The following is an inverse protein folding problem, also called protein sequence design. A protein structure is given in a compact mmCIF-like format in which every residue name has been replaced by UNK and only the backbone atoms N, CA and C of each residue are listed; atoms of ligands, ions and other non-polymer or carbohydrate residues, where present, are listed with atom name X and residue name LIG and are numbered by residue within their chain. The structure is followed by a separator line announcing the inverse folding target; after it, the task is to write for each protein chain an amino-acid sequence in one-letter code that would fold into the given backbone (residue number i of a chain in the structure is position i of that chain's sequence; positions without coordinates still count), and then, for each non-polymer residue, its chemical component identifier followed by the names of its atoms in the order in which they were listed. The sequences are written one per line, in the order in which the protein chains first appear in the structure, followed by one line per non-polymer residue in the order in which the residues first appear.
data_IF_876671258581
#
_entry.id   IF_876671258581
#
_cell.length_a   1.000
_cell.length_b   1.000
_cell.length_c   1.000
_cell.angle_alpha   90.00
_cell.angle_beta   90.00
_cell.angle_gamma   90.00
#
_symmetry.space_group_name_H-M   'P 1'
#
loop_
_entity.id
_entity.type
_entity.pdbx_description
1 polymer ?
#
# COMPACT_ATOMS: atom_id res chain seq x y z
N UNK A 1 45.45 8.28 -53.79
CA UNK A 1 44.55 8.60 -54.56
C UNK A 1 43.62 7.62 -55.13
N UNK A 2 43.81 6.45 -54.71
CA UNK A 2 42.98 5.30 -55.14
C UNK A 2 41.70 4.69 -54.13
N UNK A 3 42.32 5.09 -52.59
CA UNK A 3 41.49 4.80 -51.28
C UNK A 3 39.73 5.49 -51.50
N UNK A 4 40.58 7.02 -51.81
CA UNK A 4 39.02 8.05 -52.24
C UNK A 4 38.49 7.57 -52.85
N UNK A 5 38.73 6.95 -54.51
CA UNK A 5 37.51 6.95 -55.58
C UNK A 5 36.74 5.55 -54.60
N UNK A 6 37.56 4.84 -54.24
CA UNK A 6 36.28 3.38 -53.55
C UNK A 6 35.23 4.20 -52.33
N UNK A 7 35.75 4.91 -51.57
CA UNK A 7 35.25 5.58 -50.56
C UNK A 7 34.39 6.33 -51.62
N UNK A 8 34.52 7.40 -52.57
CA UNK A 8 33.36 8.27 -52.82
C UNK A 8 32.38 7.33 -53.83
N UNK A 9 32.80 6.23 -54.48
CA UNK A 9 31.94 5.23 -55.30
C UNK A 9 30.85 4.57 -53.92
N UNK A 10 31.36 4.22 -52.89
CA UNK A 10 30.35 3.33 -51.69
C UNK A 10 29.13 4.91 -51.36
N UNK A 11 29.95 6.00 -50.87
CA UNK A 11 28.91 7.14 -51.20
C UNK A 11 27.82 7.27 -51.79
N UNK A 12 28.00 7.51 -53.23
CA UNK A 12 27.06 7.09 -54.69
C UNK A 12 26.14 6.02 -54.02
N UNK A 13 26.23 4.86 -53.42
CA UNK A 13 25.12 4.01 -53.42
C UNK A 13 23.97 4.37 -52.53
N UNK A 14 22.95 4.55 -53.01
CA UNK A 14 21.61 5.18 -53.21
C UNK A 14 20.43 4.18 -51.69
N UNK A 15 20.65 2.88 -52.01
CA UNK A 15 20.12 2.11 -51.59
C UNK A 15 20.74 0.91 -50.63
N UNK A 16 20.15 0.95 -48.99
CA UNK A 16 20.64 -0.06 -47.98
C UNK A 16 20.66 -1.50 -48.87
N UNK A 17 20.15 -1.56 -50.13
CA UNK A 17 20.40 -2.94 -50.22
C UNK A 17 22.09 -2.69 -51.24
N UNK A 18 21.62 -1.90 -52.06
CA UNK A 18 23.13 -2.17 -53.07
C UNK A 18 24.27 -1.34 -52.15
N UNK A 19 24.24 -0.98 -50.97
CA UNK A 19 25.55 -0.70 -50.03
C UNK A 19 25.28 -2.11 -49.46
N UNK A 20 25.02 -2.64 -48.80
CA UNK A 20 25.37 -4.31 -48.25
C UNK A 20 25.62 -4.98 -49.40
N UNK A 21 25.07 -4.99 -50.47
CA UNK A 21 25.83 -6.00 -51.47
C UNK A 21 27.40 -5.57 -51.91
N UNK A 22 27.47 -4.13 -52.16
CA UNK A 22 28.91 -3.74 -51.93
C UNK A 22 30.13 -3.76 -50.98
N UNK A 23 29.30 -4.25 -49.66
CA UNK A 23 30.38 -4.41 -48.55
C UNK A 23 30.66 -5.79 -48.27
N UNK A 24 29.78 -6.88 -49.04
CA UNK A 24 30.05 -8.46 -49.10
C UNK A 24 30.71 -8.54 -50.37
N UNK A 25 30.80 -7.51 -51.07
CA UNK A 25 31.56 -7.84 -52.30
C UNK A 25 33.31 -7.34 -52.08
N UNK A 26 33.28 -6.53 -51.41
CA UNK A 26 34.82 -5.75 -50.43
C UNK A 26 34.88 -6.79 -49.52
N UNK A 27 34.13 -7.18 -48.90
CA UNK A 27 34.53 -8.42 -47.73
C UNK A 27 35.32 -9.82 -48.47
N UNK A 28 35.00 -9.90 -49.24
CA UNK A 28 35.05 -10.96 -50.16
C UNK A 28 36.61 -11.40 -50.93
N UNK A 29 37.26 -10.22 -51.01
CA UNK A 29 38.23 -9.59 -51.37
C UNK A 29 39.28 -9.18 -50.53
N UNK A 30 39.12 -9.37 -49.28
CA UNK A 30 39.88 -8.76 -48.12
C UNK A 30 40.42 -10.31 -47.70
N UNK A 31 42.19 -10.23 -47.38
CA UNK A 31 42.71 -11.45 -47.07
C UNK A 31 42.39 -11.44 -45.81
N UNK A 32 43.47 -12.93 -45.23
CA UNK A 32 42.95 -13.31 -43.63
C UNK A 32 44.27 -12.04 -42.75
N UNK A 33 45.06 -11.36 -43.23
CA UNK A 33 45.49 -10.57 -42.09
C UNK A 33 44.73 -8.83 -42.46
N UNK A 34 43.83 -8.47 -43.57
CA UNK A 34 43.01 -7.38 -43.58
C UNK A 34 41.84 -7.74 -42.93
N UNK A 35 40.97 -8.69 -43.09
CA UNK A 35 40.06 -9.11 -42.19
C UNK A 35 40.39 -9.03 -40.27
N UNK A 36 41.60 -9.21 -40.05
CA UNK A 36 41.94 -8.96 -38.48
C UNK A 36 41.87 -7.50 -38.35
N UNK A 37 42.34 -6.66 -39.19
CA UNK A 37 42.75 -5.75 -39.25
C UNK A 37 41.42 -4.91 -39.55
N UNK A 38 40.61 -5.02 -40.59
CA UNK A 38 38.94 -4.55 -40.47
C UNK A 38 38.55 -4.93 -38.71
N UNK A 39 38.42 -6.48 -38.40
CA UNK A 39 37.96 -6.44 -37.22
C UNK A 39 38.49 -5.92 -36.14
N UNK A 40 39.82 -5.72 -35.65
CA UNK A 40 39.99 -4.50 -34.98
C UNK A 40 39.99 -3.16 -34.61
N UNK A 41 39.32 -2.78 -35.93
CA UNK A 41 39.20 -1.24 -36.15
C UNK A 41 37.45 -1.14 -35.84
N UNK A 42 36.21 -2.48 -36.23
CA UNK A 42 35.45 -2.52 -36.01
C UNK A 42 35.11 -2.53 -34.56
N UNK A 43 35.76 -3.38 -34.14
CA UNK A 43 35.88 -3.65 -32.42
C UNK A 43 36.09 -2.34 -31.76
N UNK A 44 36.45 -1.26 -32.08
CA UNK A 44 36.89 0.19 -31.76
C UNK A 44 35.69 1.19 -31.93
N UNK A 45 34.86 0.99 -32.83
CA UNK A 45 33.39 1.57 -32.84
C UNK A 45 32.45 0.82 -31.68
N UNK A 46 31.78 1.60 -31.38
CA UNK A 46 30.74 1.49 -30.84
C UNK A 46 29.33 0.97 -31.40
N UNK A 47 29.33 -0.64 -31.62
CA UNK A 47 27.57 -0.91 -32.03
C UNK A 47 26.66 -0.55 -31.38
N UNK A 48 25.73 0.64 -31.68
CA UNK A 48 24.85 1.08 -31.24
C UNK A 48 23.79 0.11 -32.29
N UNK A 49 23.26 -0.98 -31.25
CA UNK A 49 21.90 -1.58 -31.56
C UNK A 49 20.85 -1.09 -30.72
N UNK A 50 19.86 -0.80 -31.45
CA UNK A 50 18.81 -0.95 -30.59
C UNK A 50 17.39 -1.92 -30.58
N UNK A 51 18.22 -2.75 -29.60
CA UNK A 51 17.66 -4.17 -29.26
C UNK A 51 16.24 -3.99 -29.03
N UNK A 52 15.63 -2.94 -28.19
CA UNK A 52 14.23 -3.29 -27.98
C UNK A 52 13.31 -2.87 -28.88
N UNK A 53 14.06 -1.95 -30.22
CA UNK A 53 13.07 -1.76 -31.08
C UNK A 53 12.82 -2.76 -32.31
N UNK A 54 13.77 -3.79 -32.12
CA UNK A 54 13.80 -5.05 -33.16
C UNK A 54 12.70 -5.95 -32.28
N UNK A 55 12.82 -6.13 -31.25
CA UNK A 55 12.58 -7.09 -30.19
C UNK A 55 10.82 -7.68 -30.76
N UNK A 56 10.17 -8.71 -30.56
CA UNK A 56 8.79 -9.28 -30.57
C UNK A 56 8.23 -8.89 -29.07
N UNK A 57 7.20 -8.45 -29.54
CA UNK A 57 6.39 -7.51 -28.22
C UNK A 57 6.55 -8.44 -26.84
N UNK A 58 6.81 -9.69 -27.12
CA UNK A 58 6.61 -11.04 -25.90
C UNK A 58 7.78 -11.13 -25.33
N UNK A 59 8.55 -10.54 -26.23
CA UNK A 59 10.36 -10.52 -25.10
C UNK A 59 10.71 -9.07 -24.64
N UNK A 60 10.08 -8.09 -25.06
CA UNK A 60 9.74 -6.91 -24.77
C UNK A 60 8.67 -6.84 -23.21
N UNK A 61 8.30 -7.59 -22.84
CA UNK A 61 7.23 -7.71 -21.79
C UNK A 61 8.29 -8.76 -20.44
N UNK A 62 8.62 -9.16 -21.17
CA UNK A 62 9.89 -10.64 -20.85
C UNK A 62 10.95 -9.18 -19.75
N UNK A 63 11.39 -8.48 -20.82
CA UNK A 63 12.27 -7.76 -20.47
C UNK A 63 11.88 -6.77 -19.30
N UNK A 64 11.15 -5.57 -19.96
CA UNK A 64 10.62 -4.75 -18.67
C UNK A 64 9.82 -5.23 -17.91
N UNK A 65 9.28 -6.80 -17.39
CA UNK A 65 8.67 -7.34 -16.15
C UNK A 65 9.61 -7.44 -15.08
N UNK A 66 11.04 -7.03 -15.48
CA UNK A 66 12.01 -6.64 -14.56
C UNK A 66 12.46 -5.28 -13.96
N UNK A 67 11.93 -4.34 -14.57
CA UNK A 67 12.28 -3.13 -14.37
C UNK A 67 11.22 -2.48 -13.60
N UNK A 68 11.65 -1.55 -12.82
CA UNK A 68 10.63 -0.82 -11.57
C UNK A 68 9.80 0.02 -12.63
N UNK A 69 8.59 0.18 -12.15
CA UNK A 69 7.60 0.75 -12.73
C UNK A 69 7.60 1.43 -13.61
N UNK A 70 8.35 3.07 -13.01
CA UNK A 70 8.71 3.89 -13.55
C UNK A 70 9.53 4.02 -14.67
N UNK A 71 9.96 2.73 -15.23
CA UNK A 71 11.08 3.17 -15.74
C UNK A 71 10.62 2.83 -17.45
N UNK A 72 9.81 2.15 -17.90
CA UNK A 72 9.10 2.57 -19.15
C UNK A 72 8.33 3.70 -19.76
N UNK A 73 7.77 4.37 -18.44
CA UNK A 73 7.05 6.08 -18.74
C UNK A 73 8.17 6.52 -19.27
N UNK A 74 9.41 6.61 -18.22
CA UNK A 74 10.92 7.37 -18.72
C UNK A 74 11.25 7.32 -19.99
N UNK A 75 11.04 5.65 -20.27
CA UNK A 75 12.18 5.22 -21.72
C UNK A 75 11.13 5.07 -23.00
N UNK A 76 9.57 5.90 -22.88
CA UNK A 76 9.71 6.18 -24.00
C UNK A 76 9.66 7.48 -24.60
N UNK A 77 11.05 7.99 -24.20
CA UNK A 77 11.59 9.51 -24.33
C UNK A 77 12.49 8.92 -25.62
N UNK A 78 12.84 7.83 -25.81
CA UNK A 78 14.04 7.39 -25.96
C UNK A 78 13.90 7.36 -27.72
N UNK A 79 12.89 7.16 -28.31
CA UNK A 79 12.62 7.10 -29.68
C UNK A 79 10.71 6.42 -30.53
N UNK A 80 10.75 7.00 -31.07
CA UNK A 80 9.14 6.91 -31.50
C UNK A 80 8.70 5.55 -31.32
N UNK A 81 10.09 4.42 -31.63
CA UNK A 81 9.86 3.29 -32.01
C UNK A 81 9.17 2.54 -30.32
N UNK A 82 10.21 3.39 -29.57
CA UNK A 82 10.24 2.61 -28.03
C UNK A 82 9.05 3.26 -27.13
N UNK A 83 8.55 4.37 -27.49
CA UNK A 83 7.20 4.96 -27.27
C UNK A 83 5.94 4.17 -27.81
N UNK A 84 6.20 4.00 -28.94
CA UNK A 84 5.25 2.64 -29.47
C UNK A 84 4.98 1.43 -28.57
N UNK A 85 5.75 0.95 -28.15
CA UNK A 85 6.23 -0.38 -27.39
C UNK A 85 6.03 -0.15 -25.83
N UNK A 86 6.07 0.99 -25.33
CA UNK A 86 6.45 1.16 -24.08
C UNK A 86 4.84 1.37 -23.81
N UNK A 87 3.60 2.13 -24.40
CA UNK A 87 2.31 2.92 -24.56
C UNK A 87 1.34 1.73 -24.45
N UNK A 88 1.90 0.12 -24.97
CA UNK A 88 1.29 -0.70 -25.16
C UNK A 88 0.75 -1.01 -24.14
N UNK A 89 -0.80 -1.57 -23.61
CA UNK A 89 -0.95 -2.26 -22.12
C UNK A 89 -0.90 -3.44 -22.07
N UNK A 90 -0.37 -4.32 -23.10
CA UNK A 90 0.45 -5.72 -23.25
C UNK A 90 1.96 -5.51 -22.41
N UNK A 91 2.17 -4.17 -22.46
CA UNK A 91 3.41 -4.29 -21.96
C UNK A 91 3.41 -3.89 -20.32
N UNK A 92 2.20 -2.76 -20.31
CA UNK A 92 2.47 -2.30 -18.79
C UNK A 92 1.65 -3.02 -17.72
N UNK A 93 0.66 -3.66 -18.38
CA UNK A 93 -0.63 -4.83 -17.22
C UNK A 93 0.15 -5.33 -16.70
N UNK A 94 0.79 -6.33 -17.60
CA UNK A 94 1.82 -7.48 -16.64
C UNK A 94 2.85 -7.09 -15.65
N UNK A 95 3.31 -5.91 -16.10
CA UNK A 95 4.53 -4.90 -14.80
C UNK A 95 3.40 -4.42 -13.50
N UNK A 96 2.35 -3.71 -14.11
CA UNK A 96 1.26 -3.40 -13.00
C UNK A 96 0.53 -4.13 -11.90
N UNK A 97 0.45 -5.78 -12.47
CA UNK A 97 -0.15 -7.06 -11.64
C UNK A 97 0.62 -7.27 -10.85
N UNK A 98 1.67 -7.08 -10.34
CA UNK A 98 2.62 -7.54 -9.60
C UNK A 98 2.00 -6.14 -8.40
N UNK A 99 1.09 -5.44 -8.55
CA UNK A 99 1.44 -4.83 -7.13
C UNK A 99 -0.42 -3.95 -7.56
N UNK A 100 -1.71 -4.17 -8.47
CA UNK A 100 -2.79 -4.67 -8.85
C UNK A 100 -3.05 -5.52 -9.29
N UNK A 101 -4.52 -6.22 -8.54
CA UNK A 101 -4.86 -7.22 -8.74
C UNK A 101 -6.16 -6.56 -9.62
N UNK A 102 -7.07 -7.63 -10.31
CA UNK A 102 -8.09 -7.51 -10.80
C UNK A 102 -9.06 -7.47 -9.82
N UNK A 103 -9.41 -8.01 -8.69
CA UNK A 103 -10.15 -7.89 -7.65
C UNK A 103 -9.27 -6.51 -6.66
N UNK A 104 -8.80 -5.63 -7.17
CA UNK A 104 -8.22 -4.70 -6.63
C UNK A 104 -9.56 -3.46 -6.57
N UNK A 105 -10.57 -2.45 -5.89
CA UNK A 105 -11.13 -1.56 -5.56
C UNK A 105 -10.37 -0.71 -6.66
N UNK A 106 -10.75 0.07 -7.96
CA UNK A 106 -10.49 1.11 -8.69
C UNK A 106 -9.81 2.37 -7.66
N UNK A 107 -8.83 2.88 -8.33
CA UNK A 107 -8.03 4.34 -7.76
C UNK A 107 -9.25 5.20 -7.95
N UNK A 108 -8.60 5.87 -7.46
CA UNK A 108 -9.61 7.85 -7.82
C UNK A 108 -9.47 8.11 -8.56
N UNK A 109 -10.53 8.13 -9.55
CA UNK A 109 -9.99 9.32 -11.02
C UNK A 109 -10.31 7.74 -12.02
N UNK A 110 -10.03 6.18 -11.61
CA UNK A 110 -9.78 5.33 -12.67
C UNK A 110 -11.10 5.18 -13.24
N UNK A 111 -12.30 5.45 -12.53
CA UNK A 111 -13.76 5.88 -13.35
C UNK A 111 -13.97 6.56 -14.29
N UNK A 112 -13.23 7.51 -14.77
CA UNK A 112 -13.17 8.85 -15.83
C UNK A 112 -12.40 8.36 -16.73
N UNK A 113 -11.58 7.44 -16.32
CA UNK A 113 -10.61 6.84 -17.66
C UNK A 113 -10.96 5.32 -18.56
N UNK A 114 -12.16 5.17 -18.47
CA UNK A 114 -13.05 3.97 -18.70
C UNK A 114 -13.15 4.30 -20.47
N UNK A 115 -12.33 2.80 -20.86
CA UNK A 115 -11.68 2.93 -22.25
C UNK A 115 -10.48 3.76 -22.96
N UNK A 116 -9.71 3.89 -21.79
CA UNK A 116 -8.44 4.80 -22.07
C UNK A 116 -7.47 4.00 -21.09
N UNK A 117 -6.77 2.37 -22.15
CA UNK A 117 -6.27 1.31 -21.24
C UNK A 117 -4.86 1.88 -20.55
N UNK A 118 -4.13 2.94 -21.66
CA UNK A 118 -2.81 3.43 -21.33
C UNK A 118 -3.19 4.66 -20.11
N UNK A 119 -4.11 5.21 -19.79
CA UNK A 119 -4.07 6.36 -19.30
C UNK A 119 -4.11 5.47 -17.83
N UNK A 120 -5.16 4.33 -17.65
CA UNK A 120 -5.52 4.11 -16.55
C UNK A 120 -3.92 3.53 -15.60
N UNK A 121 -3.31 2.60 -17.02
CA UNK A 121 -1.94 1.98 -16.46
C UNK A 121 -1.02 3.33 -16.21
N UNK A 122 -0.82 4.58 -16.76
CA UNK A 122 -0.07 5.64 -16.32
C UNK A 122 -0.68 6.29 -14.87
N UNK A 123 -1.85 6.16 -14.56
CA UNK A 123 -2.62 6.52 -13.27
C UNK A 123 -2.15 5.38 -11.83
N UNK A 124 -2.27 4.31 -12.51
CA UNK A 124 -1.24 3.10 -11.52
C UNK A 124 -0.13 3.15 -10.98
N UNK A 125 0.81 3.84 -12.35
CA UNK A 125 2.14 3.57 -12.22
C UNK A 125 2.49 4.69 -11.36
N UNK A 126 1.44 5.82 -11.72
CA UNK A 126 2.43 7.21 -10.76
C UNK A 126 1.75 7.02 -9.21
N UNK A 127 0.38 6.69 -9.18
CA UNK A 127 0.51 6.11 -7.60
C UNK A 127 1.74 5.83 -6.64
N UNK A 128 2.06 4.36 -8.19
CA UNK A 128 2.82 3.57 -7.08
C UNK A 128 4.34 4.39 -6.89
N UNK A 129 4.59 4.72 -7.89
CA UNK A 129 6.22 5.97 -7.77
C UNK A 129 6.18 7.08 -6.76
N UNK A 130 4.45 7.69 -6.51
CA UNK A 130 4.03 8.41 -5.26
C UNK A 130 4.59 8.04 -4.22
N UNK A 131 3.85 6.45 -4.22
CA UNK A 131 4.20 6.16 -2.83
C UNK A 131 5.36 5.74 -2.51
N UNK A 132 6.61 5.31 -3.79
CA UNK A 132 8.11 4.76 -3.44
C UNK A 132 8.86 5.96 -2.81
N UNK A 133 8.08 7.04 -3.25
CA UNK A 133 9.16 8.30 -2.85
C UNK A 133 8.78 9.06 -1.80
N UNK A 134 7.28 8.37 -0.85
CA UNK A 134 6.87 8.79 0.05
C UNK A 134 6.11 10.63 -0.45
N UNK A 135 5.63 10.56 -1.43
CA UNK A 135 5.06 11.47 -1.91
C UNK A 135 3.31 11.35 -1.97
N UNK A 136 2.23 11.67 -0.75
CA UNK A 136 1.79 11.31 -0.91
C UNK A 136 0.44 11.75 -2.10
N UNK A 137 -0.46 10.72 -2.55
CA UNK A 137 -1.54 11.73 -3.42
C UNK A 137 -2.45 12.07 -2.89
N UNK A 138 -3.19 11.76 -1.41
CA UNK A 138 -3.84 12.42 -0.45
C UNK A 138 -3.34 12.01 0.78
N UNK A 139 -3.23 13.55 1.43
CA UNK A 139 -3.19 13.43 3.23
C UNK A 139 -4.33 14.15 3.82
N UNK A 140 -4.49 13.69 5.10
CA UNK A 140 -5.57 14.21 5.89
C UNK A 140 -4.80 14.30 7.20
N UNK A 141 -4.99 15.11 7.68
CA UNK A 141 -4.78 15.78 8.94
C UNK A 141 -5.74 15.52 10.35
N UNK A 142 -5.35 14.22 11.40
CA UNK A 142 -5.76 14.37 12.02
C UNK A 142 -5.14 14.84 13.17
N UNK A 143 -5.84 16.16 13.79
CA UNK A 143 -5.24 16.73 14.48
C UNK A 143 -5.96 15.89 15.98
N UNK A 144 -5.11 15.21 17.35
CA UNK A 144 -5.30 14.33 18.27
C UNK A 144 -4.84 15.27 19.52
N UNK A 145 -5.50 15.55 20.35
CA UNK A 145 -5.64 16.93 21.20
C UNK A 145 -4.50 15.98 22.56
N UNK A 146 -3.26 16.58 22.26
CA UNK A 146 -2.29 16.26 23.35
C UNK A 146 -2.71 16.63 25.00
N UNK A 147 -3.76 16.86 25.23
CA UNK A 147 -3.98 17.42 26.61
C UNK A 147 -4.29 16.00 27.59
N UNK A 148 -3.25 14.62 27.74
CA UNK A 148 -3.08 14.49 29.13
C UNK A 148 -1.61 14.33 29.43
N UNK A 149 -0.53 15.72 30.05
CA UNK A 149 0.39 15.47 30.69
C UNK A 149 0.75 14.17 31.27
N UNK A 150 1.58 13.20 30.82
CA UNK A 150 2.08 12.06 31.26
C UNK A 150 2.35 12.20 33.16
N UNK A 151 1.64 12.11 33.53
CA UNK A 151 1.53 12.01 34.98
C UNK A 151 2.38 10.40 35.10
N UNK A 152 3.89 10.50 34.91
CA UNK A 152 4.61 9.77 35.13
C UNK A 152 4.95 8.93 35.85
N UNK A 153 3.95 8.73 36.93
CA UNK A 153 3.72 7.87 38.34
C UNK A 153 3.15 6.69 37.94
N UNK A 154 2.49 6.69 36.60
CA UNK A 154 1.27 5.29 36.61
C UNK A 154 2.50 4.53 35.66
N UNK A 155 3.15 3.40 36.27
CA UNK A 155 3.95 2.07 35.78
C UNK A 155 3.12 1.14 34.51
N UNK A 156 2.00 1.71 33.93
CA UNK A 156 1.20 1.12 33.27
C UNK A 156 1.14 1.69 31.63
N UNK A 157 1.71 0.76 30.89
CA UNK A 157 2.18 2.01 29.26
C UNK A 157 0.62 1.26 28.94
N UNK A 158 -0.72 2.16 29.29
CA UNK A 158 -1.90 1.79 28.65
C UNK A 158 -2.63 3.20 28.22
N UNK A 159 -1.73 3.82 27.58
CA UNK A 159 -2.82 5.03 27.12
C UNK A 159 -4.07 4.02 26.23
N UNK A 160 -5.25 4.44 26.10
CA UNK A 160 -6.18 3.47 25.15
C UNK A 160 -5.92 4.29 24.20
N UNK A 161 -6.24 3.31 23.19
CA UNK A 161 -5.93 3.83 21.90
C UNK A 161 -7.14 4.67 21.37
N UNK A 162 -6.98 5.95 21.70
CA UNK A 162 -7.57 7.27 21.15
C UNK A 162 -8.31 7.06 19.36
N UNK A 163 -7.25 6.51 18.67
CA UNK A 163 -7.58 6.20 17.53
C UNK A 163 -7.17 5.18 17.25
N UNK A 164 -8.06 4.32 16.05
CA UNK A 164 -8.04 2.92 15.76
C UNK A 164 -7.99 3.47 13.89
N UNK A 165 -7.62 1.87 13.47
CA UNK A 165 -7.39 2.22 11.53
C UNK A 165 -7.77 0.48 11.37
N UNK A 166 -8.67 0.52 10.24
CA UNK A 166 -8.87 -0.57 9.61
C UNK A 166 -9.17 -0.34 8.13
N UNK A 167 -8.54 -1.06 7.32
CA UNK A 167 -8.86 -0.34 5.76
C UNK A 167 -8.52 0.58 4.83
N UNK A 168 -9.09 0.80 4.90
CA UNK A 168 -9.94 2.57 4.66
C UNK A 168 -10.57 3.56 5.48
N UNK A 169 -10.70 3.16 6.66
CA UNK A 169 -11.34 3.93 7.60
C UNK A 169 -10.82 3.78 9.19
N UNK A 170 -10.62 5.22 9.44
CA UNK A 170 -9.72 5.66 10.89
C UNK A 170 -11.40 6.26 11.48
N UNK A 171 -10.80 5.80 13.08
CA UNK A 171 -12.08 6.30 13.95
C UNK A 171 -10.89 7.34 14.99
N UNK A 172 -11.56 8.18 15.30
CA UNK A 172 -10.62 8.29 16.70
C UNK A 172 -11.58 9.83 17.68
N UNK A 173 -11.07 9.43 18.82
CA UNK A 173 -11.98 10.55 19.55
C UNK A 173 -11.80 12.06 19.35
N UNK A 174 -13.03 12.63 19.96
CA UNK A 174 -12.74 14.29 19.36
C UNK A 174 -12.19 14.90 20.70
N UNK A 175 -11.61 15.91 20.25
CA UNK A 175 -10.60 16.60 20.79
C UNK A 175 -11.11 17.55 22.11
N UNK A 176 -12.09 17.52 21.97
CA UNK A 176 -13.18 18.46 23.33
C UNK A 176 -12.74 17.65 24.75
N UNK A 177 -12.71 18.50 26.03
CA UNK A 177 -12.41 18.08 27.38
C UNK A 177 -13.39 17.01 27.52
N UNK A 178 -14.49 17.12 27.06
CA UNK A 178 -15.69 16.55 26.63
C UNK A 178 -16.03 15.50 25.82
N UNK A 179 -14.79 15.11 25.59
CA UNK A 179 -14.22 13.72 24.22
C UNK A 179 -15.79 12.49 24.67
N UNK A 180 -17.02 12.94 23.91
CA UNK A 180 -18.84 12.08 24.19
C UNK A 180 -18.66 11.89 22.83
N UNK A 181 -17.66 11.79 21.63
CA UNK A 181 -17.85 11.73 20.22
C UNK A 181 -17.03 11.03 19.62
N UNK A 182 -17.15 10.02 19.25
CA UNK A 182 -16.44 9.50 18.22
C UNK A 182 -16.63 9.74 16.43
N UNK A 183 -15.03 10.28 16.12
CA UNK A 183 -15.40 10.43 14.51
C UNK A 183 -14.77 9.82 13.72
N UNK A 184 -15.64 8.88 12.76
CA UNK A 184 -14.79 7.85 11.84
C UNK A 184 -15.18 8.39 10.84
N UNK A 185 -14.11 8.10 9.87
CA UNK A 185 -14.31 8.66 8.46
C UNK A 185 -12.97 7.56 7.36
N UNK A 186 -13.81 7.10 6.39
CA UNK A 186 -13.64 6.77 5.12
C UNK A 186 -12.24 7.48 4.54
N UNK A 187 -11.10 7.02 4.33
CA UNK A 187 -10.34 8.02 4.07
C UNK A 187 -10.22 8.09 2.52
N UNK A 188 -10.83 7.07 1.56
CA UNK A 188 -11.41 6.81 0.39
C UNK A 188 -12.62 7.76 -0.36
N UNK A 189 -13.57 7.44 0.54
CA UNK A 189 -14.81 8.10 0.14
C UNK A 189 -14.99 9.49 0.63
N UNK A 190 -14.35 9.55 1.92
CA UNK A 190 -14.40 11.03 2.80
C UNK A 190 -15.77 10.64 3.23
N UNK A 191 -16.66 9.92 3.24
CA UNK A 191 -17.63 9.87 4.51
C UNK A 191 -16.96 9.45 5.39
N UNK A 192 -17.56 10.47 6.53
CA UNK A 192 -17.54 10.58 7.72
C UNK A 192 -19.05 10.54 9.01
N UNK A 193 -18.96 9.99 9.67
CA UNK A 193 -19.51 9.38 10.68
C UNK A 193 -19.24 10.08 12.10
N UNK A 194 -19.97 10.69 12.97
CA UNK A 194 -20.02 10.60 14.02
C UNK A 194 -20.75 10.12 15.41
N UNK A 195 -20.18 9.80 16.31
CA UNK A 195 -21.11 8.80 17.11
C UNK A 195 -20.56 9.18 18.32
N UNK A 196 -21.64 9.37 19.29
CA UNK A 196 -21.10 9.38 21.05
C UNK A 196 -21.85 8.44 21.97
N UNK A 197 -21.76 8.56 23.25
CA UNK A 197 -22.29 7.52 23.97
C UNK A 197 -23.97 8.31 24.20
N UNK A 198 -24.60 7.76 25.52
CA UNK A 198 -25.97 7.76 25.94
C UNK A 198 -25.52 9.65 26.71
N UNK A 199 -26.44 10.14 26.26
CA UNK A 199 -25.72 11.70 27.09
C UNK A 199 -24.09 12.50 27.35
N UNK A 200 -23.70 12.83 27.91
CA UNK A 200 -22.19 13.31 28.67
C UNK A 200 -21.58 12.36 28.41
N UNK A 201 -21.42 11.24 28.15
CA UNK A 201 -20.32 9.88 28.74
C UNK A 201 -19.44 10.39 28.13
N UNK A 202 -18.02 10.46 29.11
CA UNK A 202 -16.54 10.36 28.34
C UNK A 202 -15.99 8.94 28.23
N UNK A 203 -15.93 8.79 26.67
CA UNK A 203 -15.11 8.10 26.09
C UNK A 203 -13.77 7.43 25.81
N UNK A 204 -13.18 6.31 26.83
CA UNK A 204 -11.80 5.73 26.82
C UNK A 204 -11.31 5.04 25.69
N UNK A 205 -11.98 4.49 25.15
CA UNK A 205 -11.66 3.52 24.43
C UNK A 205 -12.58 2.99 23.05
N UNK A 206 -11.80 3.15 21.67
CA UNK A 206 -12.45 2.59 20.70
C UNK A 206 -11.41 1.49 20.06
N UNK A 207 -12.26 0.64 19.44
CA UNK A 207 -12.20 -0.64 18.46
C UNK A 207 -12.64 -0.17 17.24
N UNK A 208 -12.55 -0.49 16.04
CA UNK A 208 -13.13 -0.60 14.60
C UNK A 208 -13.14 -1.70 13.84
N UNK A 209 -13.84 -1.92 13.11
CA UNK A 209 -13.79 -3.55 12.41
C UNK A 209 -14.38 -2.89 11.35
N UNK A 210 -14.49 -3.95 10.15
CA UNK A 210 -15.20 -2.98 8.70
C UNK A 210 -16.53 -3.01 8.85
N UNK A 211 -16.95 -3.34 9.94
CA UNK A 211 -18.64 -3.15 9.97
C UNK A 211 -19.55 -2.27 11.35
N UNK A 212 -18.09 -2.70 12.24
CA UNK A 212 -18.94 -1.79 13.35
C UNK A 212 -17.29 -0.54 13.84
N UNK A 213 -18.19 0.17 14.29
CA UNK A 213 -17.37 0.96 15.67
C UNK A 213 -17.78 0.80 16.95
N UNK A 214 -17.16 0.53 18.00
CA UNK A 214 -17.25 0.54 19.21
C UNK A 214 -16.31 1.16 20.03
N UNK A 215 -16.85 1.30 21.14
CA UNK A 215 -16.30 2.07 22.58
C UNK A 215 -16.86 1.70 23.29
N UNK A 216 -16.18 2.09 24.94
CA UNK A 216 -16.37 1.59 25.75
C UNK A 216 -16.40 3.06 26.77
N UNK A 217 -17.08 3.45 27.42
CA UNK A 217 -17.38 4.99 28.29
C UNK A 217 -16.33 4.21 30.25
N UNK A 218 -16.47 5.04 30.35
CA UNK A 218 -15.89 5.43 31.81
C UNK A 218 -16.90 4.61 32.65
N UNK A 219 -18.36 4.84 32.32
CA UNK A 219 -19.15 4.17 33.51
C UNK A 219 -19.37 2.37 33.06
N UNK A 220 -18.34 1.73 32.29
CA UNK A 220 -17.96 0.21 32.06
C UNK A 220 -19.76 0.00 30.81
N UNK A 221 -20.04 1.31 30.42
CA UNK A 221 -21.20 0.49 29.02
C UNK A 221 -20.18 0.85 27.88
N UNK A 222 -20.05 -0.43 27.04
CA UNK A 222 -19.61 -0.62 25.49
C UNK A 222 -20.54 -0.41 24.70
N UNK A 223 -20.45 0.55 23.80
CA UNK A 223 -21.17 0.93 22.58
C UNK A 223 -20.58 0.48 21.33
N UNK A 224 -21.78 0.02 20.30
CA UNK A 224 -21.23 -0.66 19.03
C UNK A 224 -22.27 -0.25 17.97
N UNK A 225 -22.07 0.46 17.22
CA UNK A 225 -22.75 0.84 16.26
C UNK A 225 -22.41 0.68 14.50
N UNK A 226 -23.75 0.32 13.81
CA UNK A 226 -23.35 -0.24 12.53
C UNK A 226 -22.71 0.84 11.65
N UNK A 227 -21.40 0.33 11.19
CA UNK A 227 -20.60 1.65 9.80
C UNK A 227 -21.69 2.17 8.35
N UNK A 228 -22.42 0.93 8.39
CA UNK A 228 -23.37 1.25 7.30
C UNK A 228 -24.54 1.44 7.60
N UNK A 229 -25.05 1.39 8.38
CA UNK A 229 -26.53 1.79 9.32
C UNK A 229 -26.77 2.94 10.00
N UNK A 230 -25.72 2.73 10.60
CA UNK A 230 -25.45 3.97 11.67
C UNK A 230 -26.33 3.26 13.35
N UNK A 231 -26.70 2.19 13.12
CA UNK A 231 -27.40 1.58 14.29
C UNK A 231 -26.85 1.47 15.24
N UNK A 232 -27.06 2.00 16.25
CA UNK A 232 -26.26 2.20 17.75
C UNK A 232 -26.86 0.54 18.42
N UNK A 233 -25.89 0.03 19.37
CA UNK A 233 -26.85 -1.10 20.04
C UNK A 233 -25.52 -0.72 21.76
N UNK A 234 -26.07 -0.80 22.93
CA UNK A 234 -24.98 -0.81 24.03
C UNK A 234 -25.40 -2.09 24.41
N UNK A 235 -24.53 -1.94 25.27
CA UNK A 235 -24.15 -3.66 26.93
C UNK A 235 -23.90 -3.01 28.17
N UNK A 236 -23.99 -3.27 29.17
CA UNK A 236 -23.32 -2.96 30.12
C UNK A 236 -22.24 -4.19 30.99
N UNK A 237 -20.92 -3.94 31.14
CA UNK A 237 -20.22 -4.99 31.90
C UNK A 237 -20.72 -4.98 33.22
N UNK A 238 -20.87 -5.94 33.91
CA UNK A 238 -21.22 -5.96 35.48
C UNK A 238 -20.19 -5.17 36.36
N UNK A 239 -18.71 -4.75 35.75
CA UNK A 239 -17.78 -3.98 36.27
C UNK A 239 -17.70 -2.77 35.38
N UNK A 240 -17.47 -1.65 36.51
CA UNK A 240 -17.23 0.24 35.83
C UNK A 240 -15.84 -0.14 35.57
N UNK A 241 -15.03 -1.08 35.40
CA UNK A 241 -13.53 -1.24 35.01
C UNK A 241 -13.49 -0.86 33.34
N UNK A 242 -12.40 -0.16 32.90
CA UNK A 242 -11.91 -0.24 31.60
C UNK A 242 -11.72 -1.68 31.21
N UNK A 243 -12.55 -2.37 30.35
CA UNK A 243 -12.43 -3.55 30.10
C UNK A 243 -11.09 -3.18 28.71
N UNK A 244 -10.19 -3.87 28.21
CA UNK A 244 -9.42 -4.26 27.45
C UNK A 244 -10.10 -5.12 26.60
N UNK A 245 -10.54 -4.64 25.08
CA UNK A 245 -11.69 -5.16 24.24
C UNK A 245 -10.77 -5.19 22.75
N UNK A 246 -11.12 -6.33 21.96
CA UNK A 246 -11.18 -6.49 20.40
C UNK A 246 -12.62 -6.62 19.68
N UNK A 247 -12.07 -6.52 18.65
CA UNK A 247 -13.82 -6.70 17.86
C UNK A 247 -13.48 -7.26 16.55
N UNK A 248 -13.74 -8.32 15.93
CA UNK A 248 -13.61 -8.73 14.31
C UNK A 248 -15.43 -8.99 13.92
N UNK A 249 -15.11 -8.68 13.11
CA UNK A 249 -16.36 -8.10 12.34
C UNK A 249 -17.39 -7.84 13.24
N UNK A 250 -19.12 -8.45 13.01
CA UNK A 250 -19.70 -7.95 14.45
C UNK A 250 -20.02 -8.41 15.91
N UNK A 251 -18.39 -9.26 15.83
CA UNK A 251 -18.38 -9.65 17.58
C UNK A 251 -17.63 -8.97 18.26
N UNK A 252 -17.75 -8.43 19.70
CA UNK A 252 -17.01 -7.65 20.25
C UNK A 252 -16.37 -8.97 21.45
N UNK A 253 -15.28 -8.74 21.79
CA UNK A 253 -14.98 -9.43 22.98
C UNK A 253 -13.62 -9.02 23.58
N UNK A 254 -13.71 -9.45 24.77
CA UNK A 254 -12.76 -8.68 26.25
C UNK A 254 -12.29 -9.13 27.03
N UNK A 255 -12.08 -8.91 27.81
CA UNK A 255 -11.76 -9.23 29.36
C UNK A 255 -11.65 -8.31 30.67
N UNK A 256 -12.61 -8.50 31.53
CA UNK A 256 -12.87 -7.88 32.79
C UNK A 256 -11.62 -8.38 33.70
N UNK A 257 -11.05 -7.67 34.54
CA UNK A 257 -10.36 -7.88 35.44
C UNK A 257 -10.70 -7.62 36.75
N UNK A 258 -10.68 -8.98 37.98
CA UNK A 258 -11.49 -8.77 39.31
C UNK A 258 -10.24 -8.14 40.33
N UNK A 259 -10.54 -7.25 40.93
CA UNK A 259 -8.96 -7.09 41.53
C UNK A 259 -8.91 -7.24 42.71
N UNK A 260 -10.50 -8.27 43.48
CA UNK A 260 -10.62 -9.34 44.65
C UNK A 260 -9.82 -9.99 44.72
N UNK A 261 -9.29 -10.86 43.18
CA UNK A 261 -8.65 -12.10 43.42
C UNK A 261 -7.86 -11.75 42.08
N UNK A 262 -6.94 -11.55 42.33
CA UNK A 262 -6.16 -11.28 41.10
C UNK A 262 -5.59 -12.53 40.11
N UNK A 263 -6.62 -13.94 40.65
CA UNK A 263 -6.26 -15.02 39.82
C UNK A 263 -7.32 -15.60 39.07
N UNK A 264 -8.57 -14.34 38.60
CA UNK A 264 -9.81 -14.55 37.80
C UNK A 264 -9.92 -13.50 37.14
N UNK A 265 -9.90 -13.57 35.75
CA UNK A 265 -10.51 -12.95 35.00
C UNK A 265 -11.20 -13.25 34.23
N UNK A 266 -12.69 -12.56 34.26
CA UNK A 266 -14.05 -13.14 33.63
C UNK A 266 -13.82 -12.71 31.47
N UNK A 267 -13.99 -13.33 30.77
CA UNK A 267 -14.32 -12.92 28.84
C UNK A 267 -15.05 -12.66 29.06
N UNK A 268 -15.49 -11.66 28.24
CA UNK A 268 -16.43 -11.98 27.48
C UNK A 268 -16.46 -11.81 26.05
N UNK A 269 -18.03 -12.25 25.59
CA UNK A 269 -18.37 -11.72 24.11
C UNK A 269 -19.49 -11.78 23.43
N UNK A 270 -19.52 -10.71 23.16
CA UNK A 270 -20.97 -10.10 22.69
C UNK A 270 -21.23 -10.06 21.10
N UNK A 271 -22.49 -10.30 20.47
CA UNK A 271 -22.54 -10.71 19.08
C UNK A 271 -23.64 -9.32 19.22
N UNK A 272 -23.57 -8.26 17.77
CA UNK A 272 -24.06 -7.32 17.56
C UNK A 272 -25.85 -7.58 17.24
N UNK A 273 -25.79 -8.43 16.42
CA UNK A 273 -27.05 -8.76 15.99
C UNK A 273 -28.33 -9.03 16.62
N UNK A 274 -27.22 -10.27 17.48
CA UNK A 274 -28.46 -10.83 18.58
C UNK A 274 -28.63 -10.06 19.43
N UNK A 275 -27.61 -9.14 19.87
CA UNK A 275 -27.76 -8.70 21.39
C UNK A 275 -26.84 -9.46 22.45
N UNK A 276 -26.85 -10.86 22.26
CA UNK A 276 -26.45 -11.31 22.95
C UNK A 276 -24.64 -11.68 23.55
N UNK A 277 -24.62 -11.73 24.98
CA UNK A 277 -23.26 -11.26 25.63
C UNK A 277 -23.52 -12.79 26.38
N UNK A 278 -22.03 -13.63 25.85
CA UNK A 278 -21.50 -14.80 26.72
C UNK A 278 -20.47 -14.40 27.90
N UNK A 279 -20.75 -15.39 28.63
CA UNK A 279 -19.28 -14.85 29.65
C UNK A 279 -18.46 -15.84 29.94
N UNK A 280 -17.47 -15.90 30.57
CA UNK A 280 -16.85 -17.24 31.12
C UNK A 280 -15.55 -17.01 31.80
N UNK A 281 -15.38 -17.83 33.00
CA UNK A 281 -13.95 -17.54 33.65
C UNK A 281 -12.46 -17.97 33.05
N UNK A 282 -11.94 -17.21 33.14
CA UNK A 282 -10.14 -18.11 32.77
C UNK A 282 -9.18 -17.99 34.30
N UNK A 283 -8.57 -18.90 34.46
CA UNK A 283 -7.87 -18.43 35.19
C UNK A 283 -6.40 -17.69 34.94
N UNK A 284 -5.63 -16.58 35.43
CA UNK A 284 -4.64 -16.15 34.96
C UNK A 284 -3.47 -16.96 35.02
N UNK A 285 -2.93 -17.49 34.69
CA UNK A 285 -1.53 -17.97 35.01
C UNK A 285 -0.76 -17.52 35.57
N UNK A 286 -0.22 -17.51 37.01
CA UNK A 286 0.41 -16.80 37.92
C UNK A 286 2.03 -16.06 37.01
N UNK A 287 1.79 -15.02 37.19
CA UNK A 287 3.11 -14.26 36.88
C UNK A 287 4.30 -15.03 37.01
N UNK A 288 5.22 -15.74 36.70
CA UNK A 288 6.45 -15.97 36.56
C UNK A 288 7.11 -15.52 37.36
N UNK A 289 7.64 -15.26 38.42
CA UNK A 289 8.12 -13.93 39.65
C UNK A 289 9.41 -15.02 39.14
N UNK A 290 10.62 -14.60 38.14
CA UNK A 290 12.02 -15.45 38.10
C UNK A 290 12.45 -14.95 39.79
N UNK A 291 12.86 -15.81 40.22
CA UNK A 291 13.31 -15.55 42.01
C UNK A 291 14.76 -14.61 41.43
N UNK A 292 14.47 -13.09 41.34
CA UNK A 292 15.70 -12.67 41.83
C UNK A 292 16.36 -12.91 43.12
N UNK A 293 17.41 -13.53 43.01
CA UNK A 293 18.59 -13.81 43.36
C UNK A 293 18.90 -13.12 44.81
N UNK A 294 18.69 -12.77 45.61
CA UNK A 294 19.60 -11.59 46.40
C UNK A 294 20.97 -12.61 46.40
N UNK A 295 21.88 -11.47 45.66
CA UNK A 295 23.36 -11.65 45.60
C UNK A 295 23.38 -11.24 46.95
N UNK A 296 24.15 -11.27 47.77
CA UNK A 296 25.04 -11.05 48.65
C UNK A 296 26.39 -10.75 48.30
#
# INVERSE_FOLDING_TARGET
MAASGVVEAFKRLSTSDERAAALEAIIKELNPYEWREAFARLKRRTFQCDLVSSLPIEIGIQIFRYLDISTPFRLQSVSKNWRRLLTSPDILRPMLSTWYSDLDRPLEGEASLRGQDYAVCQLKAEHMHRFRRGAPFSWVRINLSEQEPWNMRSTMPRHPAKVDFIDETVAWLDNTPESSLVKVCNLRTKKSLIVGGEGRERIHYIKLTTELISFTTFSGRIYACDLATGERRSFRLPSARSPIFSCRGRTIGGTIWEAQTSEESTVFIWNFDTCKCQTFQIENPRPYHPPWGTAQ
#
